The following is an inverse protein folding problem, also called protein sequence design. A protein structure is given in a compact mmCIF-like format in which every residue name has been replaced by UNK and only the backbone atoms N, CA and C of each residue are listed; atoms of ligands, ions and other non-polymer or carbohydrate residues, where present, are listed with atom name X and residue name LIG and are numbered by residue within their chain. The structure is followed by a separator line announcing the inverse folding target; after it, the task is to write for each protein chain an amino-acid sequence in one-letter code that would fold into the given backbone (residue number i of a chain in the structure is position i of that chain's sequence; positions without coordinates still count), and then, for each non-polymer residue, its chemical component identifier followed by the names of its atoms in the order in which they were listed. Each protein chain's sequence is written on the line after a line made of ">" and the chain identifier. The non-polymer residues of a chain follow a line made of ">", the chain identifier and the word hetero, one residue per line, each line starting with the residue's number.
data_IF_147631207542
#
_entry.id   IF_147631207542
#
_cell.length_a   1.000
_cell.length_b   1.000
_cell.length_c   1.000
_cell.angle_alpha   90.00
_cell.angle_beta   90.00
_cell.angle_gamma   90.00
#
_symmetry.space_group_name_H-M   'P 1'
#
loop_
_entity.id
_entity.type
_entity.pdbx_description
1 polymer ?
#
# COMPACT_ATOMS: atom_id res chain seq x y z
N UNK A 1 9.05 57.86 -7.82
CA UNK A 1 8.90 58.23 -6.39
C UNK A 1 7.29 58.29 -5.61
N UNK A 2 7.02 56.97 -5.08
CA UNK A 2 5.87 56.85 -4.61
C UNK A 2 6.04 55.85 -3.70
N UNK A 3 6.42 56.30 -2.53
CA UNK A 3 6.67 54.90 -1.08
C UNK A 3 5.41 53.87 -0.83
N UNK A 4 5.60 52.52 -0.97
CA UNK A 4 4.37 52.06 -0.56
C UNK A 4 5.33 50.54 0.73
N UNK A 5 4.86 51.61 1.84
CA UNK A 5 4.58 51.00 2.85
C UNK A 5 3.99 49.88 3.50
N UNK A 6 3.56 48.92 2.88
CA UNK A 6 2.51 48.04 3.21
C UNK A 6 3.13 46.96 4.16
N UNK A 7 2.80 47.12 5.75
CA UNK A 7 3.22 46.37 6.76
C UNK A 7 1.90 45.08 6.76
N UNK A 8 2.58 44.00 7.02
CA UNK A 8 1.96 42.68 6.95
C UNK A 8 0.70 42.79 7.94
N UNK A 9 -0.27 41.92 8.03
CA UNK A 9 -1.08 41.97 9.51
C UNK A 9 -0.69 40.74 10.08
N UNK A 10 -0.89 41.15 11.87
CA UNK A 10 -0.19 40.30 12.46
C UNK A 10 -1.52 38.76 12.25
N UNK A 11 -1.01 37.77 12.82
CA UNK A 11 -1.54 37.20 13.22
C UNK A 11 -2.12 36.61 14.26
N UNK A 12 -3.13 36.65 15.15
CA UNK A 12 -3.80 36.53 16.33
C UNK A 12 -3.60 35.41 17.02
N UNK A 13 -2.75 34.71 17.66
CA UNK A 13 -2.90 33.52 18.63
C UNK A 13 -4.13 33.21 19.01
N UNK A 14 -5.19 32.36 18.40
CA UNK A 14 -6.13 31.94 19.48
C UNK A 14 -6.21 30.86 19.85
N UNK A 15 -6.43 30.73 20.81
CA UNK A 15 -5.70 29.29 22.03
C UNK A 15 -6.89 28.62 21.94
N UNK A 16 -7.72 27.88 21.09
CA UNK A 16 -8.33 27.09 20.88
C UNK A 16 -8.15 25.34 21.40
N UNK A 17 -7.82 25.25 22.57
CA UNK A 17 -7.78 23.73 22.91
C UNK A 17 -8.18 22.87 21.82
N UNK A 18 -7.49 21.97 21.76
CA UNK A 18 -8.24 20.55 21.10
C UNK A 18 -9.12 19.11 21.82
N UNK A 19 -10.41 19.32 21.73
CA UNK A 19 -11.22 18.34 22.56
C UNK A 19 -10.61 17.26 22.21
N UNK A 20 -10.93 16.98 23.95
CA UNK A 20 -10.42 15.49 24.34
C UNK A 20 -11.53 14.34 24.02
N UNK A 21 -10.58 13.69 23.69
CA UNK A 21 -11.28 12.26 23.79
C UNK A 21 -11.14 11.43 24.94
N UNK A 22 -11.93 11.24 25.79
CA UNK A 22 -12.13 10.43 26.95
C UNK A 22 -12.51 9.10 26.19
N UNK A 23 -11.51 8.02 26.37
CA UNK A 23 -12.23 7.19 26.62
C UNK A 23 -12.88 6.45 27.55
N UNK A 24 -13.92 6.15 27.69
CA UNK A 24 -14.80 5.46 28.58
C UNK A 24 -14.43 3.92 28.33
N UNK A 25 -13.38 3.44 30.04
CA UNK A 25 -13.12 2.51 30.42
C UNK A 25 -14.77 1.03 30.69
N UNK A 26 -14.97 0.46 29.71
CA UNK A 26 -16.09 -0.36 29.87
C UNK A 26 -15.30 -1.64 30.16
N UNK A 27 -15.04 -1.99 31.59
CA UNK A 27 -14.63 -2.91 32.00
C UNK A 27 -15.24 -4.26 31.78
N UNK A 28 -15.52 -5.32 31.51
CA UNK A 28 -16.12 -6.75 31.11
C UNK A 28 -15.71 -6.72 32.72
N UNK A 29 -16.50 -6.93 33.62
CA UNK A 29 -16.84 -8.20 34.48
C UNK A 29 -16.60 -9.31 34.35
N UNK A 30 -15.35 -10.15 34.54
CA UNK A 30 -15.06 -11.75 33.77
C UNK A 30 -16.51 -12.40 35.47
N UNK A 31 -17.04 -12.93 35.13
CA UNK A 31 -18.05 -13.78 36.34
C UNK A 31 -17.13 -15.08 36.15
N UNK A 32 -16.10 -15.54 37.22
CA UNK A 32 -15.83 -16.62 37.56
C UNK A 32 -16.79 -17.53 37.74
N UNK A 33 -16.32 -18.43 37.07
CA UNK A 33 -17.45 -19.91 36.84
C UNK A 33 -16.70 -20.51 38.38
N UNK A 34 -17.95 -20.50 39.29
CA UNK A 34 -17.82 -21.58 40.67
C UNK A 34 -18.57 -22.89 40.05
N UNK A 35 -17.52 -24.00 40.62
CA UNK A 35 -17.87 -24.93 40.75
C UNK A 35 -19.19 -25.65 41.46
N UNK A 36 -20.13 -26.55 40.55
CA UNK A 36 -21.70 -27.59 41.34
C UNK A 36 -21.03 -28.47 41.18
N UNK A 37 -21.30 -29.17 41.70
CA UNK A 37 -21.20 -30.88 42.27
C UNK A 37 -22.92 -31.68 41.90
N UNK A 38 -22.78 -32.51 41.14
CA UNK A 38 -24.19 -33.01 41.04
C UNK A 38 -24.99 -33.91 41.27
N UNK A 39 -25.88 -33.42 42.50
CA UNK A 39 -26.61 -34.17 43.07
C UNK A 39 -27.73 -33.62 44.03
N UNK A 40 -28.86 -33.45 43.39
CA UNK A 40 -30.18 -33.02 43.95
C UNK A 40 -31.37 -32.58 42.76
N UNK A 41 -32.26 -33.63 42.47
CA UNK A 41 -33.24 -33.67 41.90
C UNK A 41 -34.20 -32.81 42.29
N UNK A 42 -34.82 -32.15 41.21
CA UNK A 42 -36.81 -31.94 41.38
C UNK A 42 -37.36 -30.51 41.50
N UNK A 43 -37.47 -29.79 40.42
CA UNK A 43 -38.25 -28.49 41.17
C UNK A 43 -38.51 -27.68 39.91
N UNK A 44 -39.73 -27.97 38.78
CA UNK A 44 -40.31 -27.32 37.39
C UNK A 44 -40.45 -25.78 37.40
N UNK A 45 -39.64 -25.13 36.65
CA UNK A 45 -39.78 -24.00 36.25
C UNK A 45 -39.23 -23.81 34.71
N UNK A 46 -40.09 -23.50 33.61
CA UNK A 46 -39.84 -23.74 32.45
C UNK A 46 -38.92 -22.15 31.81
N UNK A 47 -37.79 -22.36 32.23
CA UNK A 47 -37.03 -21.13 31.87
C UNK A 47 -36.96 -20.60 30.21
N UNK A 48 -38.01 -19.77 30.24
CA UNK A 48 -38.09 -19.37 28.53
C UNK A 48 -36.69 -19.23 28.39
N UNK A 49 -36.37 -19.76 27.28
CA UNK A 49 -34.90 -19.57 26.37
C UNK A 49 -34.99 -18.05 26.26
N UNK A 50 -34.06 -16.81 26.44
CA UNK A 50 -33.94 -15.28 26.60
C UNK A 50 -33.34 -15.75 24.50
N UNK A 51 -33.69 -15.84 24.34
CA UNK A 51 -33.38 -15.61 22.44
C UNK A 51 -32.19 -13.89 22.98
N UNK A 52 -30.83 -14.15 22.54
CA UNK A 52 -29.97 -13.52 22.66
C UNK A 52 -30.45 -12.74 21.39
N UNK A 53 -30.72 -11.15 22.11
CA UNK A 53 -31.25 -10.21 20.84
C UNK A 53 -29.45 -10.38 20.44
N UNK A 54 -29.82 -10.47 18.89
CA UNK A 54 -28.53 -10.54 17.51
C UNK A 54 -28.49 -8.51 18.08
N UNK A 55 -27.51 -8.12 17.56
CA UNK A 55 -27.08 -7.28 17.45
C UNK A 55 -27.88 -6.77 16.13
N UNK A 56 -28.34 -4.84 16.38
CA UNK A 56 -28.80 -4.75 15.23
C UNK A 56 -28.61 -5.12 13.56
N UNK A 57 -26.94 -5.08 13.48
CA UNK A 57 -26.75 -5.56 12.18
C UNK A 57 -27.37 -6.95 11.45
N UNK A 58 -27.57 -8.07 12.67
CA UNK A 58 -28.23 -9.40 12.23
C UNK A 58 -29.51 -9.97 12.87
N UNK A 59 -30.42 -8.15 12.69
CA UNK A 59 -31.55 -8.65 12.84
C UNK A 59 -32.29 -8.57 11.24
N UNK A 60 -33.11 -9.77 11.31
CA UNK A 60 -33.86 -9.65 9.82
C UNK A 60 -35.10 -8.65 9.71
N UNK A 61 -35.26 -8.02 10.62
CA UNK A 61 -36.05 -6.83 10.73
C UNK A 61 -35.77 -5.56 9.59
N UNK A 62 -34.21 -5.24 10.18
CA UNK A 62 -33.47 -4.10 9.99
C UNK A 62 -33.10 -3.96 8.45
N UNK A 63 -33.57 -2.72 8.53
CA UNK A 63 -33.37 -2.36 6.84
C UNK A 63 -32.70 -0.85 6.98
N UNK A 64 -31.16 -0.92 5.91
CA UNK A 64 -30.55 -0.09 6.15
C UNK A 64 -30.51 0.41 4.64
N UNK A 65 -30.65 1.97 4.53
CA UNK A 65 -30.69 2.89 3.54
C UNK A 65 -29.03 3.74 3.71
N UNK A 66 -28.61 3.65 2.46
CA UNK A 66 -27.51 4.34 2.40
C UNK A 66 -27.53 5.23 1.65
N UNK A 67 -27.20 6.37 1.49
CA UNK A 67 -27.04 7.32 1.12
C UNK A 67 -26.05 7.26 -0.14
N UNK A 68 -26.40 7.75 -1.43
CA UNK A 68 -25.07 7.69 -2.41
C UNK A 68 -24.53 8.73 -2.57
N UNK A 69 -23.07 8.83 -2.94
CA UNK A 69 -22.51 9.89 -2.95
C UNK A 69 -23.03 10.82 -4.32
N UNK A 70 -23.14 12.30 -4.12
CA UNK A 70 -23.43 13.20 -5.14
C UNK A 70 -22.66 13.49 -6.13
N UNK A 71 -21.26 13.02 -6.31
CA UNK A 71 -19.53 13.00 -6.81
C UNK A 71 -20.33 13.28 -8.30
N UNK A 72 -19.41 13.94 -9.49
CA UNK A 72 -19.64 13.83 -10.54
C UNK A 72 -18.58 12.93 -10.95
N UNK A 73 -17.83 12.20 -10.67
CA UNK A 73 -16.80 11.05 -11.13
C UNK A 73 -18.16 9.57 -10.89
N UNK A 74 -19.43 9.93 -9.88
CA UNK A 74 -20.29 8.74 -9.69
C UNK A 74 -19.22 7.85 -9.35
N UNK A 75 -18.70 6.40 -10.33
CA UNK A 75 -18.59 5.41 -9.72
C UNK A 75 -16.89 5.82 -9.81
N UNK A 76 -16.39 6.18 -10.21
CA UNK A 76 -15.13 6.61 -10.33
C UNK A 76 -14.83 7.61 -8.95
N UNK A 77 -15.82 7.72 -8.21
CA UNK A 77 -15.45 9.00 -6.89
C UNK A 77 -14.89 8.93 -6.11
N UNK A 78 -13.50 9.20 -5.48
CA UNK A 78 -12.18 9.17 -4.69
C UNK A 78 -12.73 9.86 -3.32
N UNK A 79 -13.05 9.40 -2.23
CA UNK A 79 -13.40 10.28 -1.13
C UNK A 79 -11.96 11.20 -1.03
N UNK A 80 -12.00 12.60 -0.73
CA UNK A 80 -10.96 13.20 -0.10
C UNK A 80 -9.62 13.64 -1.49
N UNK A 81 -9.97 13.09 -2.86
CA UNK A 81 -9.03 13.34 -3.97
C UNK A 81 -10.18 13.91 -4.94
N UNK A 82 -11.16 13.53 -4.87
CA UNK A 82 -12.53 14.40 -5.88
C UNK A 82 -13.13 15.31 -5.05
N UNK A 83 -12.68 15.82 -3.99
CA UNK A 83 -13.12 16.82 -3.04
C UNK A 83 -13.02 18.27 -3.93
N UNK A 84 -14.35 18.85 -4.32
CA UNK A 84 -14.02 20.28 -5.43
C UNK A 84 -14.67 21.15 -4.10
N UNK A 85 -13.84 21.27 -2.93
CA UNK A 85 -13.57 22.64 -2.47
C UNK A 85 -12.90 24.02 -2.81
N UNK A 86 -14.01 24.96 -3.21
CA UNK A 86 -14.14 26.24 -3.43
C UNK A 86 -14.00 26.11 -5.29
N UNK A 87 -13.77 25.12 -6.12
CA UNK A 87 -14.25 24.95 -7.59
C UNK A 87 -12.60 25.71 -8.08
N UNK A 88 -11.42 25.86 -7.78
CA UNK A 88 -10.50 25.89 -8.61
C UNK A 88 -9.38 25.10 -8.17
N UNK A 89 -8.66 24.16 -9.15
CA UNK A 89 -8.24 23.06 -8.95
C UNK A 89 -8.22 21.71 -8.13
N UNK A 90 -8.13 20.45 -9.07
CA UNK A 90 -8.07 19.56 -8.38
C UNK A 90 -6.79 18.95 -8.28
N UNK A 91 -7.27 19.22 -6.37
CA UNK A 91 -6.00 18.79 -6.30
C UNK A 91 -5.45 17.56 -5.96
N UNK A 92 -3.97 17.50 -7.06
CA UNK A 92 -3.93 16.16 -6.32
C UNK A 92 -3.02 14.73 -5.33
N UNK A 93 -3.40 15.72 -4.89
CA UNK A 93 -2.85 15.63 -3.29
C UNK A 93 -4.39 15.51 -2.29
N UNK A 94 -4.61 14.61 -1.36
CA UNK A 94 -5.98 14.12 -0.88
C UNK A 94 -5.98 15.79 0.20
N UNK A 95 -7.23 15.96 -0.09
CA UNK A 95 -7.72 17.10 0.98
C UNK A 95 -9.35 16.65 1.12
N UNK A 96 -9.56 16.34 2.65
CA UNK A 96 -10.84 15.36 2.87
C UNK A 96 -11.50 16.89 3.87
N UNK A 97 -12.59 16.90 3.14
CA UNK A 97 -13.69 17.90 4.30
C UNK A 97 -13.80 17.72 5.83
N UNK A 98 -14.01 18.91 6.91
CA UNK A 98 -13.26 18.72 7.93
C UNK A 98 -14.87 17.63 8.80
N UNK A 99 -15.98 17.61 7.86
CA UNK A 99 -17.10 16.54 8.42
C UNK A 99 -16.26 14.65 7.65
N UNK A 100 -17.01 14.23 8.51
CA UNK A 100 -16.69 12.96 7.70
C UNK A 100 -17.96 12.77 6.37
N UNK A 101 -17.30 12.25 5.44
CA UNK A 101 -18.17 11.90 4.18
C UNK A 101 -18.77 10.40 4.83
N UNK A 102 -20.13 10.55 4.31
CA UNK A 102 -20.84 8.87 5.34
C UNK A 102 -21.63 9.08 3.94
N UNK A 103 -21.33 8.54 3.17
CA UNK A 103 -22.00 8.20 1.51
C UNK A 103 -21.69 6.49 1.11
N UNK A 104 -22.67 5.91 0.04
CA UNK A 104 -21.63 5.06 -0.71
C UNK A 104 -21.55 5.21 -1.77
N UNK A 105 -20.15 4.66 -2.42
CA UNK A 105 -20.15 5.10 -4.18
C UNK A 105 -21.35 4.33 -4.56
N UNK A 106 -21.28 4.53 -5.82
CA UNK A 106 -22.61 3.53 -6.68
C UNK A 106 -21.57 2.74 -7.50
N UNK A 107 -21.98 1.44 -7.46
CA UNK A 107 -21.32 0.73 -8.71
C UNK A 107 -21.61 1.00 -9.59
N UNK A 108 -20.87 0.68 -10.74
CA UNK A 108 -20.84 0.26 -12.21
C UNK A 108 -22.21 -0.05 -13.10
N UNK A 109 -22.62 0.77 -13.65
CA UNK A 109 -24.36 -0.18 -14.39
C UNK A 109 -24.32 -1.57 -14.76
N UNK A 110 -22.95 -1.86 -15.22
CA UNK A 110 -22.58 -2.78 -16.17
C UNK A 110 -21.54 -3.85 -15.18
N UNK A 111 -21.66 -3.34 -13.66
CA UNK A 111 -20.73 -4.31 -12.47
C UNK A 111 -20.71 -5.93 -12.95
N UNK A 112 -19.76 -6.72 -13.58
CA UNK A 112 -19.92 -8.15 -13.26
C UNK A 112 -18.99 -8.61 -12.02
N UNK A 113 -19.01 -9.84 -11.28
CA UNK A 113 -17.89 -10.06 -10.82
C UNK A 113 -16.83 -10.83 -11.43
N UNK A 114 -15.65 -10.40 -10.71
CA UNK A 114 -14.29 -10.65 -11.86
C UNK A 114 -14.10 -11.94 -11.63
N UNK A 115 -13.82 -12.23 -12.95
CA UNK A 115 -13.20 -13.68 -13.43
C UNK A 115 -12.38 -14.47 -12.57
N UNK A 116 -12.82 -15.70 -12.09
CA UNK A 116 -11.48 -16.10 -11.17
C UNK A 116 -10.58 -16.21 -11.34
N UNK A 117 -9.39 -16.74 -10.87
CA UNK A 117 -8.07 -16.82 -10.62
C UNK A 117 -8.09 -18.25 -11.43
N UNK A 118 -6.91 -18.60 -12.10
CA UNK A 118 -5.79 -17.76 -13.19
C UNK A 118 -6.44 -16.37 -14.16
N UNK A 119 -7.41 -16.23 -14.33
CA UNK A 119 -8.18 -16.27 -15.93
C UNK A 119 -7.85 -14.71 -16.22
N UNK A 120 -8.61 -13.84 -14.31
CA UNK A 120 -8.45 -12.77 -14.30
C UNK A 120 -6.76 -11.84 -14.39
N UNK A 121 -6.09 -13.13 -14.53
CA UNK A 121 -4.53 -12.33 -15.35
C UNK A 121 -4.36 -11.64 -16.58
N UNK A 122 -5.31 -12.65 -17.57
CA UNK A 122 -5.02 -11.55 -18.86
C UNK A 122 -6.26 -11.27 -19.43
N UNK A 123 -7.52 -11.69 -18.32
CA UNK A 123 -8.90 -10.72 -19.11
C UNK A 123 -9.42 -10.06 -18.08
N UNK A 124 -10.03 -9.14 -17.86
CA UNK A 124 -11.41 -8.52 -16.96
C UNK A 124 -12.27 -7.60 -17.62
N UNK A 125 -13.49 -7.81 -16.94
CA UNK A 125 -14.27 -6.78 -17.61
C UNK A 125 -14.24 -5.79 -17.83
N UNK A 126 -14.86 -4.95 -19.13
CA UNK A 126 -14.58 -3.65 -19.23
C UNK A 126 -15.79 -2.96 -18.57
N UNK A 127 -16.72 -2.99 -18.07
CA UNK A 127 -17.81 -2.55 -17.65
C UNK A 127 -17.60 -2.93 -16.50
N UNK A 128 -16.41 -3.34 -15.66
CA UNK A 128 -15.88 -2.73 -13.80
C UNK A 128 -15.26 -1.36 -13.67
N UNK A 129 -14.58 -0.96 -15.25
CA UNK A 129 -13.37 -0.27 -15.04
C UNK A 129 -13.83 1.33 -16.15
N UNK A 130 -14.80 0.52 -17.09
CA UNK A 130 -14.81 1.91 -18.31
C UNK A 130 -15.03 2.86 -18.35
N UNK A 131 -14.20 4.22 -18.67
CA UNK A 131 -14.64 5.28 -18.81
C UNK A 131 -14.04 5.78 -19.77
N UNK A 132 -14.34 6.86 -20.50
CA UNK A 132 -13.37 7.69 -21.87
C UNK A 132 -11.89 8.27 -22.06
N UNK A 133 -11.30 8.29 -20.77
CA UNK A 133 -10.22 8.37 -20.95
C UNK A 133 -9.05 6.95 -20.95
N UNK A 134 -9.68 5.99 -19.88
CA UNK A 134 -9.40 4.50 -19.96
C UNK A 134 -9.33 4.04 -21.29
N UNK A 135 -10.51 4.41 -22.52
CA UNK A 135 -10.73 3.56 -23.35
C UNK A 135 -9.73 4.46 -25.01
N UNK A 136 -9.15 5.77 -24.51
CA UNK A 136 -8.69 6.38 -25.13
C UNK A 136 -6.68 6.00 -24.66
N UNK A 137 -6.36 5.88 -23.78
CA UNK A 137 -5.69 5.49 -23.49
C UNK A 137 -5.14 3.80 -24.22
N UNK A 138 -6.39 2.40 -24.01
CA UNK A 138 -6.13 1.25 -24.16
C UNK A 138 -5.87 1.36 -25.81
N UNK A 139 -5.90 2.68 -26.95
CA UNK A 139 -5.65 2.51 -27.91
C UNK A 139 -4.71 3.15 -28.65
N UNK A 140 -4.01 3.63 -27.46
CA UNK A 140 -2.53 3.83 -27.88
C UNK A 140 -1.53 2.59 -27.17
N UNK A 141 -1.96 1.52 -26.95
CA UNK A 141 -1.08 0.89 -26.04
C UNK A 141 -1.77 -0.54 -26.77
N UNK A 142 -0.55 -1.40 -27.08
CA UNK A 142 -0.83 -2.52 -28.00
C UNK A 142 -0.75 -3.78 -26.60
N UNK A 143 -0.19 -3.74 -25.84
CA UNK A 143 -0.40 -4.61 -24.69
C UNK A 143 -1.86 -4.28 -23.69
N UNK A 144 -3.15 -3.19 -24.34
CA UNK A 144 -3.91 -3.38 -23.36
C UNK A 144 -5.50 -2.80 -24.37
N UNK A 145 -5.93 -4.63 -25.02
CA UNK A 145 -6.57 -4.58 -25.90
C UNK A 145 -8.58 -4.30 -25.19
N UNK A 146 -9.08 -3.93 -25.95
CA UNK A 146 -10.75 -4.19 -25.85
C UNK A 146 -11.39 -5.43 -26.79
N UNK A 147 -11.66 -6.57 -26.32
CA UNK A 147 -12.02 -7.29 -27.26
C UNK A 147 -13.08 -7.45 -26.56
N UNK A 148 -14.69 -7.61 -27.72
CA UNK A 148 -15.91 -7.15 -26.89
C UNK A 148 -16.61 -6.46 -25.60
N UNK A 149 -16.78 -7.18 -24.73
CA UNK A 149 -16.97 -6.58 -23.11
C UNK A 149 -15.89 -7.31 -22.21
N UNK A 150 -14.88 -7.34 -22.89
CA UNK A 150 -13.41 -7.50 -21.52
C UNK A 150 -12.76 -6.59 -22.25
N UNK A 151 -11.66 -6.31 -21.19
CA UNK A 151 -10.09 -5.56 -21.66
C UNK A 151 -9.14 -6.66 -21.12
N UNK A 152 -7.95 -7.25 -22.10
CA UNK A 152 -7.57 -8.37 -22.45
C UNK A 152 -5.65 -7.50 -22.66
N UNK A 153 -5.33 -8.83 -21.61
CA UNK A 153 -3.77 -8.68 -21.30
C UNK A 153 -3.49 -9.02 -22.04
N UNK A 154 -2.24 -9.29 -23.00
CA UNK A 154 -1.98 -10.76 -24.20
C UNK A 154 -0.59 -10.94 -23.18
N UNK A 155 -0.02 -12.01 -22.65
CA UNK A 155 1.30 -12.02 -22.11
C UNK A 155 2.21 -12.30 -22.82
N UNK A 156 2.33 -12.30 -24.30
CA UNK A 156 3.16 -11.09 -25.08
C UNK A 156 3.37 -10.37 -25.29
N UNK A 157 2.73 -9.34 -25.16
CA UNK A 157 2.82 -8.28 -25.06
C UNK A 157 2.20 -7.59 -23.86
N UNK A 158 3.29 -6.95 -23.17
CA UNK A 158 3.13 -5.93 -21.62
C UNK A 158 3.78 -5.03 -22.44
N UNK A 159 3.54 -3.90 -21.17
CA UNK A 159 3.95 -2.72 -21.21
C UNK A 159 5.44 -2.79 -21.27
N UNK A 160 6.58 -3.64 -21.09
CA UNK A 160 7.32 -4.01 -21.42
C UNK A 160 7.55 -4.86 -22.69
N UNK A 161 8.44 -4.44 -23.64
CA UNK A 161 8.34 -5.60 -24.99
C UNK A 161 9.42 -6.16 -24.89
N UNK A 162 8.81 -7.63 -24.76
CA UNK A 162 9.19 -8.80 -25.17
C UNK A 162 8.71 -9.45 -23.96
N UNK A 163 7.78 -8.34 -23.30
CA UNK A 163 6.83 -9.28 -21.75
C UNK A 163 7.95 -8.78 -20.61
N UNK A 164 6.76 -8.97 -19.86
CA UNK A 164 7.00 -8.75 -17.85
C UNK A 164 8.20 -9.58 -17.31
N UNK A 165 7.80 -11.26 -18.35
CA UNK A 165 8.78 -12.24 -17.57
C UNK A 165 10.15 -12.01 -18.61
N UNK A 166 10.43 -11.11 -19.67
CA UNK A 166 11.65 -10.94 -20.15
C UNK A 166 12.51 -10.11 -19.14
N UNK A 167 11.64 -8.82 -18.72
CA UNK A 167 12.02 -7.54 -17.79
C UNK A 167 12.14 -8.08 -16.56
N UNK A 168 11.65 -9.17 -16.01
CA UNK A 168 12.25 -9.71 -14.52
C UNK A 168 13.56 -10.45 -14.70
N UNK A 169 13.37 -11.22 -15.86
CA UNK A 169 14.40 -12.38 -16.37
C UNK A 169 16.17 -11.16 -16.14
N UNK A 170 15.95 -10.24 -16.90
CA UNK A 170 17.01 -8.93 -17.35
C UNK A 170 17.43 -8.86 -15.76
N UNK A 171 16.45 -8.38 -15.10
CA UNK A 171 17.00 -7.24 -13.77
C UNK A 171 17.61 -8.75 -13.09
N UNK A 172 17.03 -10.07 -13.02
CA UNK A 172 17.75 -11.41 -11.76
C UNK A 172 19.15 -11.25 -12.66
N UNK A 173 19.70 -11.24 -14.31
CA UNK A 173 20.48 -11.58 -14.67
C UNK A 173 21.64 -10.13 -13.92
N UNK A 174 21.25 -9.08 -13.69
CA UNK A 174 21.59 -7.68 -13.69
C UNK A 174 22.12 -7.74 -11.69
N UNK A 175 21.14 -8.37 -11.11
CA UNK A 175 21.34 -8.25 -9.66
C UNK A 175 20.89 -9.54 -9.47
N UNK A 176 21.57 -10.65 -9.55
CA UNK A 176 21.58 -12.08 -8.81
C UNK A 176 21.05 -12.09 -7.20
N UNK A 177 21.32 -11.41 -6.38
CA UNK A 177 21.61 -11.29 -5.15
C UNK A 177 20.10 -10.24 -4.71
N UNK A 178 19.29 -10.07 -5.40
CA UNK A 178 18.21 -9.97 -5.12
C UNK A 178 17.25 -11.05 -4.69
N UNK A 179 17.40 -12.21 -5.39
CA UNK A 179 17.20 -13.74 -4.92
C UNK A 179 15.23 -13.39 -4.70
N UNK A 180 14.51 -13.26 -5.87
CA UNK A 180 13.15 -13.10 -5.78
C UNK A 180 12.98 -13.78 -4.97
N UNK A 181 11.53 -13.88 -3.89
CA UNK A 181 11.09 -14.88 -2.98
C UNK A 181 12.22 -15.67 -2.05
N UNK A 182 13.01 -15.29 -2.21
CA UNK A 182 14.01 -15.25 -0.58
C UNK A 182 13.83 -14.12 0.11
N UNK A 183 14.85 -12.78 -0.65
CA UNK A 183 15.35 -12.13 0.16
C UNK A 183 14.32 -10.96 0.16
N UNK A 184 13.48 -10.72 -1.33
CA UNK A 184 12.57 -10.01 -1.85
C UNK A 184 11.58 -10.75 -1.67
N UNK A 185 10.70 -9.75 -0.58
CA UNK A 185 9.35 -10.18 -0.59
C UNK A 185 8.06 -9.37 -0.53
N UNK A 186 8.50 -8.08 -0.50
CA UNK A 186 7.45 -7.11 -0.51
C UNK A 186 7.66 -6.07 -1.42
N UNK A 187 7.49 -5.76 -2.46
CA UNK A 187 7.45 -4.75 -3.55
C UNK A 187 6.79 -3.65 -3.50
N UNK A 188 7.27 -3.04 -3.76
CA UNK A 188 6.09 -1.06 -3.73
C UNK A 188 6.45 -1.04 -5.52
N UNK A 189 4.99 -1.01 -6.16
CA UNK A 189 5.69 -0.70 -7.80
C UNK A 189 4.42 0.20 -8.06
N UNK A 190 5.50 1.66 -8.09
CA UNK A 190 4.98 2.86 -8.37
C UNK A 190 4.50 3.14 -9.95
N UNK A 191 3.29 3.66 -9.96
CA UNK A 191 2.81 4.35 -11.43
C UNK A 191 2.12 2.57 -12.26
N UNK A 192 1.15 2.66 -11.85
CA UNK A 192 0.60 1.02 -12.25
C UNK A 192 0.55 1.17 -14.16
N UNK A 193 0.54 0.39 -14.60
CA UNK A 193 0.65 0.17 -15.94
C UNK A 193 -0.29 -0.77 -16.25
N UNK A 194 -0.03 -1.93 -16.60
CA UNK A 194 -0.79 -3.14 -17.28
C UNK A 194 -0.70 -3.98 -15.49
N UNK A 195 -0.30 -3.66 -14.51
CA UNK A 195 0.12 -4.74 -13.24
C UNK A 195 1.13 -5.70 -13.76
N UNK A 196 1.84 -6.09 -15.24
CA UNK A 196 2.36 -7.24 -15.60
C UNK A 196 3.96 -7.48 -14.63
N UNK A 197 4.62 -6.17 -14.63
CA UNK A 197 5.09 -6.70 -13.52
C UNK A 197 5.00 -7.19 -11.76
N UNK A 198 3.93 -6.87 -11.73
CA UNK A 198 2.87 -7.80 -10.32
C UNK A 198 2.81 -9.20 -10.39
N UNK A 199 1.78 -9.31 -11.52
CA UNK A 199 1.63 -10.59 -12.07
C UNK A 199 3.61 -11.61 -12.13
N UNK A 200 3.92 -11.33 -12.37
CA UNK A 200 5.43 -11.92 -13.12
C UNK A 200 6.49 -12.05 -11.68
N UNK A 201 6.05 -11.01 -10.53
CA UNK A 201 6.72 -11.59 -9.81
C UNK A 201 5.99 -12.32 -8.91
N UNK A 202 4.58 -12.46 -8.94
CA UNK A 202 3.89 -13.44 -7.78
C UNK A 202 4.61 -14.35 -8.12
N UNK A 203 4.85 -15.23 -9.53
CA UNK A 203 5.23 -16.29 -10.00
C UNK A 203 6.60 -16.53 -9.30
N UNK A 204 7.38 -15.59 -9.19
CA UNK A 204 8.68 -15.71 -8.12
C UNK A 204 8.31 -15.70 -6.56
N UNK A 205 7.45 -15.63 -6.11
CA UNK A 205 6.81 -15.54 -4.56
C UNK A 205 6.97 -14.37 -4.06
N UNK A 206 7.08 -13.00 -5.14
CA UNK A 206 6.79 -11.72 -4.49
C UNK A 206 5.27 -10.91 -4.49
N UNK A 207 5.07 -10.45 -3.27
CA UNK A 207 3.86 -9.53 -3.21
C UNK A 207 4.28 -8.14 -3.55
N UNK A 208 3.58 -7.91 -4.71
CA UNK A 208 3.68 -6.44 -5.24
C UNK A 208 2.30 -5.74 -4.74
N UNK A 209 2.61 -4.45 -4.26
CA UNK A 209 1.52 -3.61 -4.39
C UNK A 209 1.74 -2.43 -5.17
N UNK A 210 1.07 -2.43 -5.77
CA UNK A 210 0.88 -1.10 -7.00
C UNK A 210 0.45 -0.08 -6.25
N UNK A 211 0.84 1.26 -6.55
CA UNK A 211 0.39 2.80 -6.44
C UNK A 211 0.31 3.37 -7.94
N UNK A 212 -1.05 3.49 -8.15
CA UNK A 212 -1.57 4.30 -8.75
C UNK A 212 -1.41 5.65 -8.38
N UNK A 213 -0.69 6.55 -9.33
CA UNK A 213 -0.94 7.85 -9.01
C UNK A 213 -1.90 9.18 -9.05
N UNK A 214 -2.50 9.73 -7.86
CA UNK A 214 -4.00 10.43 -7.76
C UNK A 214 -4.05 11.19 -9.29
N UNK A 215 -2.73 12.12 -9.48
CA UNK A 215 -2.38 12.53 -11.32
C UNK A 215 -2.62 11.58 -12.09
N UNK A 216 -2.79 10.27 -12.05
CA UNK A 216 -3.37 9.33 -13.42
C UNK A 216 -4.98 9.50 -13.66
N UNK A 217 -5.39 10.01 -15.26
CA UNK A 217 -6.98 10.13 -15.00
C UNK A 217 -7.44 8.76 -15.82
N UNK A 218 -6.78 7.55 -16.02
CA UNK A 218 -6.90 6.21 -16.37
C UNK A 218 -7.18 5.37 -15.56
N UNK A 219 -7.41 5.78 -14.42
CA UNK A 219 -7.80 4.78 -13.29
C UNK A 219 -7.31 3.55 -13.62
N UNK A 220 -5.53 3.31 -14.05
CA UNK A 220 -4.87 1.92 -13.66
C UNK A 220 -4.73 1.52 -12.33
N UNK A 221 -4.57 1.75 -11.49
CA UNK A 221 -4.68 1.36 -9.90
C UNK A 221 -6.19 0.10 -10.07
N UNK A 222 -7.23 0.91 -10.28
CA UNK A 222 -8.31 0.02 -9.74
C UNK A 222 -8.24 -1.08 -11.24
N UNK A 223 -7.95 -1.28 -12.34
CA UNK A 223 -7.42 -1.92 -13.11
C UNK A 223 -6.16 -3.10 -12.76
N UNK A 224 -5.48 -2.75 -11.61
CA UNK A 224 -4.30 -3.60 -11.30
C UNK A 224 -5.43 -4.33 -10.28
N UNK A 225 -6.42 -4.22 -9.34
CA UNK A 225 -7.13 -4.14 -8.32
C UNK A 225 -8.39 -5.46 -9.37
N UNK A 226 -9.11 -5.57 -10.46
CA UNK A 226 -10.02 -6.39 -11.16
C UNK A 226 -9.34 -7.23 -11.58
N UNK A 227 -7.53 -7.50 -12.19
CA UNK A 227 -6.57 -8.20 -12.73
C UNK A 227 -6.39 -8.89 -11.28
N UNK A 228 -6.49 -8.78 -9.90
CA UNK A 228 -6.34 -9.41 -8.59
C UNK A 228 -4.54 -9.14 -7.96
N UNK A 229 -4.17 -7.66 -8.29
CA UNK A 229 -3.09 -7.32 -7.45
C UNK A 229 -3.75 -6.42 -7.12
N UNK A 230 -2.94 -5.95 -5.91
CA UNK A 230 -3.00 -5.62 -5.07
C UNK A 230 -2.34 -3.85 -5.43
N UNK A 231 -3.85 -2.93 -5.04
CA UNK A 231 -3.22 -1.70 -5.65
C UNK A 231 -3.81 -0.27 -4.19
N UNK A 232 -3.16 0.26 -4.34
CA UNK A 232 -3.51 1.48 -3.74
C UNK A 232 -3.34 2.66 -4.41
N UNK A 233 -4.15 3.85 -4.36
CA UNK A 233 -3.76 5.33 -4.91
C UNK A 233 -3.08 6.23 -3.94
N UNK A 234 -2.27 7.13 -4.75
CA UNK A 234 -1.66 7.73 -3.68
C UNK A 234 -0.99 9.36 -4.41
N UNK A 235 -0.52 10.30 -3.83
CA UNK A 235 0.51 11.20 -4.55
C UNK A 235 1.63 11.60 -4.08
N UNK A 236 2.51 11.37 -4.80
CA UNK A 236 3.62 12.21 -4.96
C UNK A 236 4.11 12.89 -5.15
N UNK A 237 3.31 14.16 -4.37
CA UNK A 237 3.45 15.89 -4.22
C UNK A 237 4.39 15.74 -2.71
N UNK A 238 3.86 17.00 -1.82
CA UNK A 238 4.87 17.56 -0.91
C UNK A 238 4.65 16.42 0.26
N UNK A 239 3.42 15.49 0.51
CA UNK A 239 3.31 14.57 1.80
C UNK A 239 4.17 13.41 1.65
N UNK A 240 4.15 12.25 3.01
CA UNK A 240 4.85 11.19 2.84
C UNK A 240 3.43 10.49 2.23
N UNK A 241 3.74 9.44 1.72
CA UNK A 241 3.25 8.11 1.72
C UNK A 241 2.56 7.58 2.58
N UNK A 242 1.53 7.20 2.90
CA UNK A 242 0.89 6.35 4.38
C UNK A 242 1.52 5.30 4.37
N UNK A 243 3.06 5.20 4.36
CA UNK A 243 3.45 3.77 4.27
C UNK A 243 4.18 3.54 5.85
N UNK A 244 4.47 3.09 6.83
CA UNK A 244 5.67 3.58 7.90
C UNK A 244 6.86 2.92 7.28
N UNK A 245 8.25 3.62 7.47
CA UNK A 245 9.77 3.65 7.20
C UNK A 245 10.18 1.74 6.88
N UNK A 246 10.82 1.78 6.32
CA UNK A 246 10.78 0.38 5.92
C UNK A 246 10.20 -0.54 5.89
N UNK A 247 8.73 -0.41 4.97
CA UNK A 247 7.63 -1.21 4.57
C UNK A 247 8.23 -2.20 3.46
N UNK A 248 9.00 -2.09 2.79
CA UNK A 248 9.16 -2.33 1.28
C UNK A 248 10.66 -3.05 0.75
N UNK A 249 11.16 -3.82 0.78
CA UNK A 249 12.21 -4.64 0.51
C UNK A 249 12.78 -4.20 -1.15
N UNK A 250 11.73 -3.49 -1.89
CA UNK A 250 12.08 -3.42 -2.93
C UNK A 250 11.00 -2.55 -3.35
N UNK A 251 11.52 -0.84 -4.27
CA UNK A 251 10.38 -0.39 -4.75
C UNK A 251 11.08 -0.29 -6.46
N UNK A 252 10.17 -0.18 -7.43
CA UNK A 252 10.17 -0.63 -8.79
C UNK A 252 9.43 0.82 -9.70
N UNK A 253 9.81 1.94 -10.36
CA UNK A 253 9.32 2.52 -10.98
C UNK A 253 9.84 2.07 -12.40
N UNK A 254 9.03 1.81 -13.80
CA UNK A 254 9.18 2.11 -14.86
C UNK A 254 8.47 3.50 -15.46
N UNK A 255 9.23 3.82 -16.50
CA UNK A 255 8.58 5.37 -17.31
C UNK A 255 7.54 5.62 -16.54
N UNK A 256 7.85 6.16 -15.04
CA UNK A 256 6.91 6.61 -14.25
C UNK A 256 7.08 8.28 -14.97
N UNK A 257 7.70 9.07 -15.66
CA UNK A 257 7.96 10.71 -15.57
C UNK A 257 7.90 11.04 -13.92
N UNK A 258 8.52 10.68 -13.45
CA UNK A 258 8.49 11.23 -11.93
C UNK A 258 9.75 12.43 -11.98
N UNK A 259 9.87 13.24 -11.67
CA UNK A 259 11.16 14.21 -11.74
C UNK A 259 11.92 13.68 -10.08
N UNK A 260 12.42 12.84 -10.37
CA UNK A 260 12.77 11.79 -9.05
C UNK A 260 14.00 13.37 -8.27
N UNK A 261 14.96 14.10 -9.18
CA UNK A 261 15.71 15.08 -8.74
C UNK A 261 15.60 16.25 -8.53
N UNK A 262 14.29 17.01 -8.89
CA UNK A 262 13.53 17.97 -8.69
C UNK A 262 13.18 17.88 -6.88
N UNK A 263 12.84 19.70 -6.87
CA UNK A 263 12.57 19.80 -5.52
C UNK A 263 13.34 19.70 -4.45
N UNK A 264 14.73 19.56 -4.73
CA UNK A 264 16.17 18.83 -3.46
C UNK A 264 15.87 17.55 -3.29
N UNK A 265 15.05 16.34 -4.23
CA UNK A 265 15.77 15.13 -3.95
C UNK A 265 14.03 14.31 -2.98
N UNK A 266 13.21 15.52 -2.96
CA UNK A 266 12.04 15.44 -1.67
C UNK A 266 11.33 13.73 -1.75
N UNK A 267 11.35 13.20 -3.15
CA UNK A 267 10.09 12.13 -3.46
C UNK A 267 11.35 11.55 -3.36
N UNK A 268 12.81 11.07 -3.40
CA UNK A 268 13.68 10.53 -3.15
C UNK A 268 13.93 10.12 -1.69
N UNK A 269 13.99 10.95 -1.10
CA UNK A 269 14.36 11.30 0.52
C UNK A 269 12.65 10.39 1.44
N UNK A 270 11.59 10.60 0.60
CA UNK A 270 10.48 9.49 0.91
C UNK A 270 10.92 8.06 0.64
N UNK A 271 11.04 7.82 -0.71
CA UNK A 271 11.17 6.13 -1.20
C UNK A 271 12.67 5.94 0.06
N UNK A 272 13.66 6.44 0.30
CA UNK A 272 14.31 6.35 1.24
C UNK A 272 14.26 6.09 2.87
N UNK A 273 12.96 6.92 3.00
CA UNK A 273 12.30 6.56 4.28
C UNK A 273 11.38 5.18 4.17
N UNK A 274 10.83 4.80 3.15
CA UNK A 274 9.73 3.43 3.17
C UNK A 274 10.39 2.43 2.35
N UNK A 275 11.50 2.54 2.16
CA UNK A 275 12.69 1.35 1.39
C UNK A 275 13.35 1.12 3.00
N UNK A 276 13.53 -0.03 3.12
CA UNK A 276 14.26 -0.89 4.19
C UNK A 276 15.91 -0.63 3.41
N UNK A 277 16.63 -0.42 5.19
CA UNK A 277 17.97 -0.21 4.91
C UNK A 277 18.66 -1.97 4.04
N UNK A 278 19.16 -1.32 3.16
CA UNK A 278 19.65 -2.58 2.00
C UNK A 278 18.89 -2.60 0.99
N UNK A 279 17.87 -2.39 1.09
CA UNK A 279 16.33 -2.64 0.25
C UNK A 279 16.80 -1.67 -1.45
N UNK A 280 15.88 -2.14 -2.22
CA UNK A 280 16.71 -2.04 -3.49
C UNK A 280 15.81 -0.44 -4.32
N UNK A 281 15.76 0.28 -5.13
CA UNK A 281 15.49 0.68 -6.14
C UNK A 281 15.86 0.61 -7.43
N UNK A 282 14.62 -0.25 -8.27
CA UNK A 282 14.74 0.01 -9.78
C UNK A 282 13.88 1.01 -10.48
N UNK A 283 14.80 1.55 -11.34
CA UNK A 283 14.14 2.51 -11.97
C UNK A 283 14.35 2.25 -13.59
N UNK A 284 13.54 2.48 -14.87
CA UNK A 284 13.45 1.78 -16.18
C UNK A 284 13.04 3.06 -17.12
N UNK A 285 14.03 3.16 -18.02
CA UNK A 285 12.92 4.18 -18.78
C UNK A 285 14.00 4.15 -20.77
N UNK A 286 13.11 4.52 -21.60
CA UNK A 286 13.63 4.11 -23.09
C UNK A 286 14.91 5.16 -23.16
N UNK A 287 14.49 6.62 -23.16
CA UNK A 287 15.82 7.57 -23.19
C UNK A 287 15.47 8.46 -21.87
N UNK A 288 16.31 8.29 -21.37
CA UNK A 288 16.87 9.37 -20.42
C UNK A 288 17.19 10.58 -20.86
N UNK A 289 17.12 11.83 -20.94
CA UNK A 289 17.24 13.01 -21.25
C UNK A 289 18.87 13.31 -20.15
N UNK A 290 19.84 13.13 -20.94
CA UNK A 290 21.18 13.21 -20.11
C UNK A 290 20.88 14.43 -18.84
N UNK A 291 20.40 15.41 -18.64
CA UNK A 291 20.27 16.23 -17.42
C UNK A 291 19.47 15.37 -16.39
N UNK A 292 18.52 14.75 -16.90
CA UNK A 292 17.58 13.96 -16.00
C UNK A 292 18.47 12.64 -15.24
N UNK A 293 19.07 12.82 -16.02
CA UNK A 293 20.08 11.26 -15.74
C UNK A 293 20.64 11.83 -14.88
N UNK A 294 21.51 12.52 -15.10
CA UNK A 294 22.79 12.97 -14.27
C UNK A 294 22.49 13.60 -13.10
N UNK A 295 21.22 14.47 -13.34
CA UNK A 295 20.55 14.61 -11.92
C UNK A 295 19.57 13.82 -11.22
N UNK A 296 19.17 12.56 -11.75
CA UNK A 296 19.17 11.53 -10.75
C UNK A 296 20.34 10.75 -10.52
N UNK A 297 21.41 10.66 -10.77
CA UNK A 297 22.40 10.19 -10.27
C UNK A 297 23.09 11.10 -9.35
N UNK A 298 23.24 12.44 -9.08
CA UNK A 298 23.74 13.48 -8.34
C UNK A 298 22.79 12.97 -7.07
N UNK A 299 21.31 12.99 -7.25
CA UNK A 299 20.26 12.63 -6.11
C UNK A 299 20.56 11.64 -5.09
N UNK A 300 21.07 10.92 -6.08
CA UNK A 300 21.15 9.10 -5.43
C UNK A 300 22.31 9.09 -4.24
N UNK A 301 23.32 9.92 -5.47
CA UNK A 301 24.65 10.05 -4.41
C UNK A 301 24.40 11.07 -3.33
N UNK A 302 23.37 11.69 -3.16
CA UNK A 302 23.34 12.89 -2.24
C UNK A 302 22.51 12.11 -0.89
N UNK A 303 21.72 10.89 -0.98
CA UNK A 303 21.33 10.08 -0.37
C UNK A 303 22.04 8.33 0.01
N UNK A 304 23.35 8.83 -0.39
CA UNK A 304 24.18 7.63 -0.43
C UNK A 304 23.77 6.19 -1.00
N UNK A 305 22.80 6.69 -2.27
CA UNK A 305 22.46 5.13 -2.60
C UNK A 305 23.55 4.81 -3.47
N UNK A 306 23.78 3.08 -3.38
CA UNK A 306 24.60 2.71 -4.63
C UNK A 306 23.95 2.58 -5.74
N UNK A 307 24.94 2.59 -6.61
CA UNK A 307 24.52 1.81 -8.46
C UNK A 307 25.00 0.20 -7.84
N UNK A 308 23.98 -0.44 -8.11
CA UNK A 308 24.80 -2.15 -7.99
C UNK A 308 24.78 -2.40 -9.82
N UNK A 309 23.61 -1.87 -10.69
CA UNK A 309 24.06 -2.44 -12.18
C UNK A 309 23.14 -1.57 -12.61
N UNK A 310 23.63 -1.40 -14.30
CA UNK A 310 23.00 -1.02 -15.06
C UNK A 310 23.50 -1.76 -16.21
N UNK A 311 21.91 -1.61 -17.31
CA UNK A 311 21.88 -2.57 -18.50
C UNK A 311 21.10 -1.57 -19.37
N UNK A 312 21.17 -1.40 -20.65
CA UNK A 312 19.79 -1.62 -21.58
C UNK A 312 19.72 -2.78 -22.07
N UNK A 313 18.28 -3.24 -22.03
CA UNK A 313 18.34 -3.92 -22.98
C UNK A 313 17.31 -4.10 -24.26
N UNK A 314 17.97 -4.77 -25.34
CA UNK A 314 17.61 -4.29 -26.81
C UNK A 314 15.95 -4.93 -26.97
N UNK A 315 15.67 -5.77 -26.25
CA UNK A 315 14.16 -6.50 -26.63
C UNK A 315 13.32 -5.51 -25.48
N UNK A 316 13.50 -4.66 -24.94
CA UNK A 316 12.65 -3.58 -23.87
C UNK A 316 12.92 -2.35 -24.41
N UNK A 317 14.09 -2.38 -25.21
CA UNK A 317 14.41 -0.87 -25.69
C UNK A 317 14.32 -0.08 -23.91
N UNK A 318 15.09 -0.89 -22.71
CA UNK A 318 14.80 0.14 -21.56
C UNK A 318 15.77 -0.04 -21.37
N UNK A 319 16.26 1.24 -20.63
CA UNK A 319 17.95 1.34 -19.90
C UNK A 319 17.22 1.22 -18.04
N UNK A 320 17.39 -0.31 -17.56
CA UNK A 320 17.38 -0.55 -16.07
C UNK A 320 18.58 -0.06 -15.23
N UNK A 321 18.20 0.90 -14.26
CA UNK A 321 19.19 1.38 -13.31
C UNK A 321 19.05 0.28 -11.80
N UNK A 322 19.40 0.16 -11.18
CA UNK A 322 19.46 -0.70 -9.63
C UNK A 322 20.21 -0.38 -8.98
N UNK A 323 19.58 0.91 -7.92
CA UNK A 323 19.92 1.54 -6.69
C UNK A 323 19.38 0.43 -5.71
N UNK A 324 20.81 0.59 -4.45
CA UNK A 324 20.58 0.48 -2.91
C UNK A 324 20.92 0.99 -1.98
N UNK A 325 20.03 1.38 -1.49
CA UNK A 325 19.73 1.88 0.24
C UNK A 325 20.89 1.74 1.13
N UNK A 326 21.95 2.40 1.25
CA UNK A 326 22.60 1.92 2.64
C UNK A 326 22.05 1.10 3.73
N UNK A 327 22.83 -0.28 3.99
CA UNK A 327 22.27 -0.96 5.11
C UNK A 327 22.39 -0.29 6.61
N UNK A 328 23.62 0.78 6.82
CA UNK A 328 24.18 0.92 7.76
C UNK A 328 24.18 2.53 8.02
N UNK A 329 24.62 3.62 9.00
CA UNK A 329 24.92 4.78 8.31
C UNK A 329 25.85 4.82 8.60
N UNK A 330 27.09 4.13 8.03
CA UNK A 330 28.16 4.11 7.96
C UNK A 330 28.63 5.01 6.40
N UNK A 331 28.11 4.66 5.37
CA UNK A 331 27.86 5.83 3.98
C UNK A 331 27.34 7.18 4.34
N UNK A 332 26.06 7.37 5.49
CA UNK A 332 26.01 8.94 6.14
C UNK A 332 26.94 9.59 6.49
N UNK A 333 27.50 8.94 7.32
CA UNK A 333 28.57 10.01 8.23
C UNK A 333 29.75 10.00 7.32
N UNK A 334 30.03 9.54 6.58
CA UNK A 334 31.02 9.61 5.28
C UNK A 334 30.66 10.85 4.51
N UNK A 335 29.51 11.43 4.66
CA UNK A 335 29.30 12.77 3.37
C UNK A 335 30.49 13.83 3.68
N UNK A 336 31.01 14.03 2.37
CA UNK A 336 31.24 15.37 2.31
C UNK A 336 30.35 16.19 2.38
N UNK A 337 29.23 16.72 1.82
CA UNK A 337 28.61 17.49 1.51
C UNK A 337 27.11 17.29 2.50
N UNK A 338 26.87 17.46 3.57
CA UNK A 338 25.47 16.85 4.72
C UNK A 338 24.08 17.72 4.20
N UNK A 339 24.02 17.64 2.99
CA UNK A 339 22.84 18.19 1.91
C UNK A 339 21.97 17.29 1.27
N UNK A 340 20.86 16.30 1.52
CA UNK A 340 19.69 17.19 2.58
C UNK A 340 20.81 16.73 4.13
N UNK A 341 20.51 17.62 4.85
CA UNK A 341 21.36 16.89 6.27
C UNK A 341 20.16 15.88 7.07
N UNK A 342 20.41 15.67 8.27
CA UNK A 342 19.59 14.44 9.42
C UNK A 342 18.24 15.18 9.59
N UNK A 343 17.14 14.26 9.72
CA UNK A 343 16.09 14.80 10.71
C UNK A 343 16.32 14.89 11.95
N UNK A 344 15.69 15.56 12.71
CA UNK A 344 15.73 16.41 14.46
C UNK A 344 14.96 14.98 14.67
N UNK A 345 15.27 14.43 15.91
CA UNK A 345 14.66 13.11 16.25
C UNK A 345 13.37 13.49 16.80
N UNK A 346 12.55 14.13 16.85
CA UNK A 346 11.08 14.60 17.10
C UNK A 346 10.20 14.58 15.77
N UNK A 347 11.19 14.60 14.40
CA UNK A 347 11.01 14.17 12.95
C UNK A 347 10.91 12.99 12.64
N UNK A 348 11.51 12.14 13.41
CA UNK A 348 11.60 10.64 13.25
C UNK A 348 10.91 9.83 13.90
N UNK A 349 9.50 10.16 13.94
CA UNK A 349 8.39 9.94 14.50
C UNK A 349 7.40 9.02 13.15
N UNK A 350 7.46 8.04 12.77
CA UNK A 350 6.54 7.69 12.10
C UNK A 350 5.28 7.83 11.76
N UNK A 351 5.21 9.07 11.59
CA UNK A 351 3.85 9.54 11.36
C UNK A 351 4.03 10.01 9.84
N UNK A 352 3.00 8.70 9.20
CA UNK A 352 2.88 9.11 7.66
C UNK A 352 1.99 10.04 7.19
N UNK A 353 0.65 9.43 7.64
CA UNK A 353 -0.48 10.47 7.14
C UNK A 353 -0.31 11.64 7.61
N UNK A 354 -0.29 12.72 6.41
CA UNK A 354 -1.15 14.05 6.17
C UNK A 354 0.19 14.96 6.87
N UNK A 355 1.79 13.75 6.75
CA UNK A 355 2.97 15.05 7.18
C UNK A 355 3.58 15.38 6.04
N UNK A 356 4.03 16.78 5.58
CA UNK A 356 4.64 16.96 4.49
C UNK A 356 6.09 15.96 4.31
N UNK A 357 6.75 16.47 3.38
CA UNK A 357 8.36 15.56 2.76
C UNK A 357 9.46 16.54 3.27
N UNK A 358 10.05 16.64 4.42
CA UNK A 358 11.12 17.66 4.65
C UNK A 358 12.54 17.27 3.71
N UNK A 359 12.72 17.97 3.74
CA UNK A 359 14.66 18.00 2.98
C UNK A 359 15.14 17.44 3.85
N UNK A 360 15.34 15.89 4.95
CA UNK A 360 16.16 15.60 5.55
C UNK A 360 16.40 14.20 5.59
N UNK A 361 17.05 13.90 5.91
CA UNK A 361 17.36 12.27 6.19
C UNK A 361 17.33 11.87 7.27
N UNK A 362 16.47 10.16 7.57
CA UNK A 362 16.15 9.88 8.48
C UNK A 362 17.33 8.49 8.50
N UNK A 363 17.77 8.62 9.65
CA UNK A 363 19.30 7.62 10.25
C UNK A 363 18.41 5.94 10.12
N UNK A 364 19.35 4.90 9.32
CA UNK A 364 19.25 3.82 9.71
C UNK A 364 19.02 3.55 11.11
N UNK A 365 17.68 2.58 11.48
CA UNK A 365 18.04 2.23 12.43
C UNK A 365 19.29 1.46 12.88
N UNK A 366 19.26 1.50 14.54
CA UNK A 366 21.08 0.84 14.75
C UNK A 366 20.81 0.03 16.18
N UNK A 367 19.39 0.64 16.44
CA UNK A 367 19.26 0.33 18.09
C UNK A 367 18.64 -1.68 17.94
N UNK A 368 18.67 -2.20 18.63
CA UNK A 368 17.87 -3.63 18.94
C UNK A 368 16.57 -3.89 19.36
N UNK A 369 16.32 -2.14 19.74
CA UNK A 369 14.64 -2.08 19.83
C UNK A 369 14.10 -1.31 18.97
N UNK A 370 14.82 -1.06 18.18
CA UNK A 370 14.31 -0.03 17.00
C UNK A 370 13.81 -0.94 15.89
N UNK A 371 12.65 -0.44 15.35
CA UNK A 371 11.96 -0.98 14.22
C UNK A 371 12.62 -1.41 13.24
N UNK A 372 13.29 -2.22 12.18
CA UNK A 372 13.78 -1.97 11.07
C UNK A 372 15.09 -2.01 11.19
N UNK A 373 15.85 -2.26 12.27
CA UNK A 373 16.98 -2.28 12.59
C UNK A 373 18.08 -3.31 12.32
N UNK A 374 16.95 -4.50 11.80
CA UNK A 374 17.42 -5.63 11.38
C UNK A 374 16.60 -6.41 10.14
N UNK A 375 17.20 -6.85 9.61
CA UNK A 375 16.62 -7.33 8.24
C UNK A 375 15.36 -8.16 9.03
N UNK A 376 14.34 -8.85 8.40
CA UNK A 376 13.45 -9.71 9.03
C UNK A 376 14.21 -10.96 8.20
N UNK A 377 14.01 -12.49 8.97
CA UNK A 377 14.31 -13.83 8.76
C UNK A 377 13.70 -14.22 7.30
N UNK A 378 14.32 -14.58 6.33
CA UNK A 378 14.32 -15.45 5.19
C UNK A 378 12.83 -16.24 5.24
N UNK A 379 12.43 -16.23 3.93
CA UNK A 379 11.47 -17.31 3.75
C UNK A 379 11.34 -18.71 3.73
N UNK A 380 10.87 -19.50 4.34
CA UNK A 380 9.42 -19.40 4.76
C UNK A 380 9.40 -18.66 6.15
N UNK A 381 10.35 -18.89 7.03
CA UNK A 381 10.82 -18.84 8.34
C UNK A 381 9.90 -17.07 8.88
N UNK A 382 10.25 -16.61 8.18
CA UNK A 382 9.73 -14.73 8.26
C UNK A 382 8.18 -14.85 9.00
N UNK A 383 7.38 -15.79 8.32
CA UNK A 383 5.93 -16.40 8.96
C UNK A 383 5.95 -16.07 10.31
N UNK A 384 6.42 -16.75 11.01
CA UNK A 384 6.27 -17.55 12.29
C UNK A 384 7.27 -16.50 12.97
N UNK A 385 8.18 -15.97 12.80
CA UNK A 385 9.73 -15.28 13.71
C UNK A 385 8.74 -14.00 13.75
N UNK A 386 8.80 -13.64 15.24
CA UNK A 386 8.01 -12.33 15.59
C UNK A 386 9.35 -11.05 15.94
N UNK A 387 9.52 -10.58 14.91
CA UNK A 387 11.08 -9.61 15.18
C UNK A 387 11.15 -8.78 16.72
N UNK A 388 12.23 -8.72 17.46
CA UNK A 388 13.19 -8.78 18.53
C UNK A 388 12.07 -7.28 19.18
N UNK A 389 12.41 -6.32 17.90
CA UNK A 389 12.05 -4.86 18.54
C UNK A 389 10.86 -5.06 19.22
N UNK A 390 9.53 -6.00 18.99
CA UNK A 390 8.43 -5.88 19.71
C UNK A 390 8.49 -6.02 21.21
N UNK A 391 10.01 -6.52 21.85
CA UNK A 391 10.13 -6.93 23.18
C UNK A 391 9.10 -7.13 23.76
N UNK A 392 8.28 -7.07 24.78
CA UNK A 392 7.24 -7.56 25.56
C UNK A 392 5.68 -7.20 24.93
N UNK A 393 5.62 -7.13 23.86
CA UNK A 393 4.70 -6.58 22.83
C UNK A 393 4.55 -8.54 22.40
N UNK A 394 5.60 -8.98 22.23
CA UNK A 394 5.85 -10.36 21.66
C UNK A 394 4.96 -11.23 22.16
N UNK A 395 4.53 -11.87 23.46
CA UNK A 395 3.94 -12.15 24.13
C UNK A 395 2.19 -12.02 23.54
N UNK A 396 2.36 -10.54 23.64
CA UNK A 396 0.47 -10.35 23.01
C UNK A 396 0.37 -10.74 21.44
N UNK A 397 1.51 -10.42 20.70
CA UNK A 397 1.36 -10.63 19.14
C UNK A 397 0.95 -12.21 19.35
N UNK A 398 2.05 -12.99 19.84
CA UNK A 398 1.82 -14.65 19.54
C UNK A 398 0.42 -14.83 20.27
N UNK A 399 -0.25 -13.94 20.98
CA UNK A 399 -1.12 -14.77 21.87
C UNK A 399 -2.22 -14.55 20.75
N UNK A 400 -2.24 -13.30 20.16
CA UNK A 400 -3.50 -12.78 18.93
C UNK A 400 -3.12 -13.42 17.67
N UNK A 401 -1.92 -13.84 17.33
CA UNK A 401 -1.80 -14.87 16.06
C UNK A 401 -2.18 -16.38 16.49
N UNK A 402 -1.91 -16.85 17.89
CA UNK A 402 -2.21 -18.44 18.29
C UNK A 402 -4.13 -17.99 18.19
N UNK A 403 -4.37 -16.97 18.41
CA UNK A 403 -5.73 -17.07 18.72
C UNK A 403 -6.55 -16.75 17.30
N UNK A 404 -5.81 -15.90 16.40
CA UNK A 404 -6.57 -16.06 15.19
C UNK A 404 -6.00 -16.96 14.29
N UNK A 405 -5.05 -17.82 14.19
CA UNK A 405 -4.84 -18.73 13.58
C UNK A 405 -6.28 -19.95 13.82
N UNK A 406 -6.66 -20.17 14.70
CA UNK A 406 -7.43 -21.29 15.50
C UNK A 406 -8.83 -20.50 14.70
N UNK A 407 -8.99 -19.34 14.60
CA UNK A 407 -10.57 -18.51 14.10
C UNK A 407 -10.46 -19.16 12.21
N UNK A 408 -9.25 -18.85 11.94
CA UNK A 408 -9.06 -19.14 10.45
C UNK A 408 -9.43 -20.06 10.19
N UNK A 409 -8.61 -21.13 10.73
CA UNK A 409 -8.85 -22.46 10.29
C UNK A 409 -10.25 -23.48 11.05
N UNK A 410 -10.76 -22.94 12.14
CA UNK A 410 -11.95 -23.63 12.44
C UNK A 410 -13.14 -23.04 12.23
N UNK A 411 -13.29 -21.83 11.95
CA UNK A 411 -14.00 -21.07 11.04
C UNK A 411 -13.85 -20.05 9.58
N UNK A 412 -13.05 -19.62 9.31
CA UNK A 412 -13.10 -19.06 7.97
C UNK A 412 -12.83 -20.56 6.77
N UNK A 413 -12.01 -21.40 6.90
CA UNK A 413 -11.63 -22.26 5.99
C UNK A 413 -12.98 -23.22 5.87
N UNK A 414 -13.45 -23.84 7.00
CA UNK A 414 -13.91 -24.96 6.80
C UNK A 414 -16.04 -24.55 7.39
N UNK A 415 -15.75 -23.67 8.27
CA UNK A 415 -17.18 -23.23 8.71
C UNK A 415 -18.17 -22.18 8.33
N UNK A 416 -17.80 -21.22 7.57
CA UNK A 416 -18.45 -20.12 6.71
C UNK A 416 -18.73 -20.26 4.94
N UNK A 417 -18.56 -22.06 5.06
CA UNK A 417 -18.87 -21.97 3.08
C UNK A 417 -18.09 -21.03 2.48
N UNK A 418 -16.90 -20.68 2.73
CA UNK A 418 -16.44 -19.62 1.69
C UNK A 418 -15.68 -20.16 0.74
N UNK A 419 -15.97 -20.16 -0.44
CA UNK A 419 -15.11 -20.20 -1.40
C UNK A 419 -14.03 -19.55 -1.80
N UNK A 420 -12.42 -19.78 -0.46
CA UNK A 420 -11.22 -18.98 -0.63
C UNK A 420 -10.72 -19.06 -2.33
N UNK A 421 -10.81 -20.33 -3.11
CA UNK A 421 -10.51 -19.52 -4.20
C UNK A 421 -10.75 -18.71 -5.41
N UNK A 422 -12.09 -18.16 -4.69
CA UNK A 422 -12.54 -17.00 -5.54
C UNK A 422 -11.89 -15.73 -5.05
N UNK A 423 -11.79 -15.67 -4.01
CA UNK A 423 -10.57 -14.43 -2.68
C UNK A 423 -9.57 -14.41 -3.14
N UNK A 424 -9.02 -13.11 -3.54
CA UNK A 424 -7.51 -12.78 -3.49
C UNK A 424 -6.96 -11.58 -2.64
N UNK A 425 -7.85 -10.61 -2.23
CA UNK A 425 -7.76 -9.48 -1.61
C UNK A 425 -8.45 -9.48 -0.11
N UNK A 426 -8.00 -9.53 0.58
CA UNK A 426 -8.69 -9.55 2.14
C UNK A 426 -8.12 -8.43 2.65
N UNK A 427 -8.97 -7.38 3.46
CA UNK A 427 -8.67 -6.30 4.23
C UNK A 427 -9.22 -6.87 5.57
N UNK A 428 -8.11 -6.55 6.50
CA UNK A 428 -8.27 -6.54 7.84
C UNK A 428 -8.39 -4.91 8.57
N UNK A 429 -9.97 -4.55 8.35
CA UNK A 429 -10.34 -3.58 8.73
C UNK A 429 -9.88 -3.26 9.86
N UNK A 430 -9.48 -3.94 11.27
CA UNK A 430 -9.16 -4.15 12.34
C UNK A 430 -8.02 -4.89 12.39
N UNK A 431 -7.00 -5.07 12.13
CA UNK A 431 -5.71 -5.52 12.44
C UNK A 431 -5.22 -4.73 13.52
N UNK A 432 -5.25 -4.95 14.95
CA UNK A 432 -4.52 -4.43 16.26
C UNK A 432 -3.17 -5.02 16.03
N UNK A 433 -2.93 -6.00 16.00
CA UNK A 433 -1.78 -6.85 16.06
C UNK A 433 -1.01 -7.17 14.40
N UNK A 434 -1.81 -7.26 13.72
CA UNK A 434 -2.04 -8.37 12.43
C UNK A 434 -3.39 -9.43 12.19
N UNK A 435 -3.59 -9.13 12.90
CA UNK A 435 -5.42 -10.30 12.56
C UNK A 435 -5.70 -11.18 11.79
N UNK A 436 -6.15 -11.10 10.64
CA UNK A 436 -6.27 -11.51 9.61
C UNK A 436 -5.03 -12.09 8.75
N UNK A 437 -3.33 -11.42 8.65
CA UNK A 437 -2.52 -11.38 8.45
C UNK A 437 -2.09 -12.78 8.03
N UNK A 438 -2.60 -13.99 9.29
CA UNK A 438 -2.67 -15.81 8.61
C UNK A 438 -2.89 -16.23 7.82
N UNK A 439 -3.71 -15.94 7.07
CA UNK A 439 -4.29 -16.20 5.73
C UNK A 439 -2.94 -16.26 4.49
N UNK A 440 -2.11 -15.75 4.94
CA UNK A 440 -1.07 -15.48 4.21
C UNK A 440 -0.15 -17.19 4.23
N UNK A 441 -0.02 -17.64 5.61
CA UNK A 441 0.47 -18.95 5.92
C UNK A 441 -0.24 -20.30 5.07
N UNK A 442 -1.56 -20.11 4.57
CA UNK A 442 -2.51 -20.74 3.72
C UNK A 442 -2.21 -20.49 2.42
N UNK A 443 -2.42 -21.62 1.31
CA UNK A 443 -1.99 -21.63 0.04
C UNK A 443 -2.82 -20.45 -0.70
N UNK A 444 -3.58 -19.27 -0.12
CA UNK A 444 -4.30 -18.39 -0.66
C UNK A 444 -2.84 -17.08 0.02
N UNK A 445 -2.45 -16.26 -2.02
CA UNK A 445 -2.05 -15.34 -1.65
C UNK A 445 -3.32 -14.04 -0.58
N UNK A 446 -2.90 -14.14 0.31
CA UNK A 446 -3.82 -13.09 1.37
C UNK A 446 -3.08 -11.77 2.20
N UNK A 447 -3.05 -10.73 1.88
CA UNK A 447 -2.17 -9.74 1.91
C UNK A 447 -2.44 -8.94 3.41
#
# INVERSE_FOLDING_TARGET
>A
DGDATGKAPKEEENDDKAPALEWADESSELDAEEEEDPEAAKGKASKKKKKKKLPPLFSPAAHYHWKLCSAKSGHHYTPCVDFDGDGSQKHHERSCPRSPVTCLVSLPKEYKLPAPWPERKEKIWYGNVGHPRLSSYAKDHSWLNRTGEHLVFPPEESEFKGGARHYIDTIDEMAPDLDWGKNIRIALDIGCKSAGFGVALLEKDVITLSLGLTNDQTDLAQVALERGIPATIGSLGSRRLPFPSGSFDIIHCSECNIPWHSNGGKLLIEMNRILRPGGYFIISSRHGDLESEEGISASMASVCWNVIAYNSDDVSELGVKIFQRPASNDEYDLRAKKDPPFCKEEQNKATAWYTPIKHCLHKAPAGIEERGSEWPEEWPKRLETFPDWLGDLQTRVSADHSHWKAVVEKSYLDGLGINWTNIRNVLDMKAVYGGYALLSEFPFPCI
#
